data_IF_499039906265
#
_entry.id   IF_499039906265
#
_cell.length_a   1.000
_cell.length_b   1.000
_cell.length_c   1.000
_cell.angle_alpha   90.00
_cell.angle_beta   90.00
_cell.angle_gamma   90.00
#
_symmetry.space_group_name_H-M   'P 1'
#
loop_
_entity.id
_entity.type
_entity.pdbx_description
1 polymer ?
#
# COMPACT_ATOMS: atom_id res chain seq x y z
N UNK A 1 26.18 28.18 33.80
CA UNK A 1 25.29 28.03 32.46
C UNK A 1 26.04 27.98 31.64
N UNK A 2 25.84 26.29 31.19
CA UNK A 2 26.61 26.29 30.20
C UNK A 2 26.14 25.61 28.79
N UNK A 3 26.56 25.49 27.80
CA UNK A 3 26.18 24.64 26.15
C UNK A 3 24.69 25.13 25.13
N UNK A 4 25.59 26.67 24.60
CA UNK A 4 25.07 26.37 23.12
C UNK A 4 26.43 26.12 22.68
N UNK A 5 26.33 24.86 21.91
CA UNK A 5 27.23 24.29 20.88
C UNK A 5 26.88 23.27 20.02
N UNK A 6 26.94 23.73 19.17
CA UNK A 6 26.57 23.25 17.11
C UNK A 6 27.12 21.97 17.59
N UNK A 7 26.17 21.19 16.94
CA UNK A 7 27.17 19.80 16.33
C UNK A 7 25.88 19.39 14.82
N UNK A 8 26.04 20.20 14.10
CA UNK A 8 26.04 20.19 12.45
C UNK A 8 27.05 18.46 12.12
N UNK A 9 26.43 17.61 11.82
CA UNK A 9 27.03 16.88 10.89
C UNK A 9 26.74 15.09 11.55
N UNK A 10 26.16 14.66 10.90
CA UNK A 10 26.50 13.22 10.53
C UNK A 10 25.78 12.02 10.05
N UNK A 11 24.79 12.08 9.06
CA UNK A 11 24.24 10.78 7.87
C UNK A 11 23.44 10.96 7.04
N UNK A 12 24.16 11.89 6.40
CA UNK A 12 23.48 12.05 4.94
C UNK A 12 24.04 10.46 4.02
N UNK A 13 23.82 9.00 4.12
CA UNK A 13 23.95 8.26 3.48
C UNK A 13 22.79 7.40 3.13
N UNK A 14 21.49 7.32 3.05
CA UNK A 14 21.13 6.06 3.43
C UNK A 14 19.42 6.16 2.51
N UNK A 15 19.45 6.64 1.54
CA UNK A 15 18.11 6.59 1.00
C UNK A 15 18.26 6.35 -0.61
N UNK A 16 19.36 5.85 -0.93
CA UNK A 16 19.36 5.21 -2.50
C UNK A 16 18.42 3.81 -2.25
N UNK A 17 17.71 4.00 -2.50
CA UNK A 17 16.62 2.79 -2.04
C UNK A 17 15.58 2.80 -3.21
N UNK A 18 16.14 1.89 -4.45
CA UNK A 18 15.33 1.32 -5.41
C UNK A 18 15.12 2.35 -6.86
N UNK A 19 16.57 2.43 -6.99
CA UNK A 19 16.15 3.66 -8.76
C UNK A 19 15.72 2.35 -9.86
N UNK A 20 14.78 1.19 -9.53
CA UNK A 20 14.59 0.44 -10.60
C UNK A 20 13.46 0.48 -11.65
N UNK A 21 12.85 1.87 -11.44
CA UNK A 21 11.67 1.87 -12.66
C UNK A 21 12.32 3.24 -12.63
N UNK A 22 13.36 3.80 -13.65
CA UNK A 22 13.34 5.10 -14.18
C UNK A 22 12.67 4.97 -16.02
N UNK A 23 11.28 4.94 -15.61
CA UNK A 23 10.06 5.52 -16.37
C UNK A 23 9.26 6.19 -16.21
N UNK A 24 9.46 7.48 -15.96
CA UNK A 24 8.22 8.80 -16.00
C UNK A 24 7.09 8.22 -16.33
N UNK A 25 6.18 7.76 -15.89
CA UNK A 25 4.67 7.42 -16.17
C UNK A 25 4.17 6.29 -14.81
N UNK A 26 4.18 6.00 -13.73
CA UNK A 26 3.42 6.03 -12.82
C UNK A 26 3.60 6.21 -11.25
N UNK A 27 2.42 7.20 -10.94
CA UNK A 27 2.26 7.58 -9.60
C UNK A 27 2.92 8.77 -9.43
N UNK A 28 2.24 9.90 -9.60
CA UNK A 28 3.36 11.17 -8.58
C UNK A 28 2.40 11.59 -7.57
N UNK A 29 0.70 10.95 -7.35
CA UNK A 29 0.35 11.79 -5.87
C UNK A 29 0.47 9.98 -5.38
N UNK A 30 1.78 10.29 -4.39
CA UNK A 30 1.75 9.64 -3.52
C UNK A 30 0.62 9.69 -1.93
N UNK A 31 -0.13 9.17 -1.26
CA UNK A 31 -0.90 9.05 -0.26
C UNK A 31 -0.42 10.57 0.40
N UNK A 32 -1.71 11.53 0.84
CA UNK A 32 -1.41 12.70 1.56
C UNK A 32 -0.92 12.38 2.70
N UNK A 33 -0.05 12.21 3.76
CA UNK A 33 0.72 11.54 4.31
C UNK A 33 -0.39 12.18 5.74
N UNK A 34 -1.21 13.39 5.53
CA UNK A 34 -2.25 13.80 6.42
C UNK A 34 -3.69 13.01 6.37
N UNK A 35 -4.14 12.48 5.24
CA UNK A 35 -5.89 11.74 4.59
C UNK A 35 -5.79 10.49 6.02
N UNK A 36 -7.00 11.20 6.83
CA UNK A 36 -8.19 10.13 7.35
C UNK A 36 -8.01 8.50 6.77
N UNK A 37 -7.99 7.51 7.64
CA UNK A 37 -8.19 6.39 6.95
C UNK A 37 -9.43 6.13 6.17
N UNK A 38 -10.79 7.06 6.37
CA UNK A 38 -11.78 6.89 5.77
C UNK A 38 -12.06 7.73 4.52
N UNK A 39 -10.92 8.47 4.39
CA UNK A 39 -10.93 9.13 2.97
C UNK A 39 -9.82 8.42 1.97
N UNK A 40 -9.28 7.28 2.12
CA UNK A 40 -8.44 6.55 1.63
C UNK A 40 -9.50 4.78 1.22
N UNK A 41 -8.78 4.77 0.25
CA UNK A 41 -9.08 3.23 -0.57
C UNK A 41 -8.42 2.64 -0.76
N UNK A 42 -8.01 1.00 0.25
CA UNK A 42 -7.30 0.05 -0.72
C UNK A 42 -8.17 -0.98 -1.10
N UNK A 43 -7.36 -1.23 -2.66
CA UNK A 43 -7.59 -2.19 -3.47
C UNK A 43 -7.10 -3.62 -3.37
N UNK A 44 -7.66 -4.90 -2.90
CA UNK A 44 -7.34 -5.79 -2.45
C UNK A 44 -7.55 -7.12 -3.74
N UNK A 45 -6.68 -7.77 -4.36
CA UNK A 45 -6.89 -8.32 -5.71
C UNK A 45 -6.42 -9.53 -5.24
N UNK A 46 -7.52 -10.55 -5.83
CA UNK A 46 -8.02 -11.79 -4.93
C UNK A 46 -7.39 -13.02 -6.34
N UNK A 47 -7.40 -14.37 -6.18
CA UNK A 47 -7.19 -15.23 -7.31
C UNK A 47 -8.48 -15.54 -7.86
N UNK A 48 -9.26 -16.03 -6.79
CA UNK A 48 -10.12 -17.23 -7.03
C UNK A 48 -11.33 -16.74 -5.83
N UNK A 49 -12.51 -17.77 -6.39
CA UNK A 49 -13.17 -18.00 -5.29
C UNK A 49 -13.88 -19.17 -5.13
N UNK A 50 -12.91 -20.27 -5.92
CA UNK A 50 -13.38 -21.51 -5.70
C UNK A 50 -12.59 -22.27 -4.84
N UNK A 51 -11.90 -21.99 -3.68
CA UNK A 51 -10.90 -22.34 -2.63
C UNK A 51 -11.18 -21.68 -1.23
N UNK A 52 -11.95 -22.07 -0.70
CA UNK A 52 -12.21 -22.06 1.03
C UNK A 52 -11.16 -21.47 1.59
N UNK A 53 -9.90 -21.14 1.50
CA UNK A 53 -8.56 -20.37 1.60
C UNK A 53 -8.80 -18.95 1.57
N UNK A 54 -9.13 -19.37 0.40
CA UNK A 54 -9.14 -17.78 -0.74
C UNK A 54 -10.50 -16.75 -0.21
N UNK A 55 -11.33 -17.36 0.01
CA UNK A 55 -12.32 -16.81 0.57
C UNK A 55 -12.14 -16.06 2.40
N UNK A 56 -11.76 -17.29 2.97
CA UNK A 56 -11.77 -16.94 4.15
C UNK A 56 -10.39 -15.93 4.21
N UNK A 57 -9.20 -15.79 3.39
CA UNK A 57 -8.29 -14.73 3.36
C UNK A 57 -8.29 -13.37 2.74
N UNK A 58 -9.55 -13.71 1.54
CA UNK A 58 -10.30 -12.13 1.47
C UNK A 58 -11.08 -11.50 2.48
N UNK A 59 -11.32 -12.02 2.98
CA UNK A 59 -12.57 -11.81 4.07
C UNK A 59 -11.92 -11.09 5.01
N UNK A 60 -10.81 -12.12 5.81
CA UNK A 60 -9.96 -11.69 6.90
C UNK A 60 -9.30 -10.31 6.58
N UNK A 61 -8.71 -9.99 5.43
CA UNK A 61 -8.11 -8.68 5.46
C UNK A 61 -8.90 -7.59 4.75
N UNK A 62 -9.98 -8.08 4.41
CA UNK A 62 -11.61 -6.82 4.20
C UNK A 62 -11.89 -6.39 5.60
N UNK A 63 -12.35 -6.76 6.42
CA UNK A 63 -12.37 -7.04 7.72
C UNK A 63 -11.71 -6.15 8.64
N UNK A 64 -10.20 -6.46 8.51
CA UNK A 64 -9.27 -6.23 9.54
C UNK A 64 -8.71 -4.77 8.61
N UNK A 65 -8.79 -4.40 7.22
CA UNK A 65 -8.94 -3.19 6.80
C UNK A 65 -10.09 -1.92 7.37
N UNK A 66 -11.31 -2.60 7.24
CA UNK A 66 -12.54 -1.86 7.38
C UNK A 66 -12.26 -1.50 8.66
N UNK A 67 -11.72 -2.20 9.87
CA UNK A 67 -12.15 -2.47 11.40
C UNK A 67 -11.02 -1.03 11.60
N UNK A 68 -9.79 -0.73 10.97
CA UNK A 68 -8.77 0.07 10.77
C UNK A 68 -9.71 1.85 10.32
N UNK A 69 -11.00 1.69 9.24
CA UNK A 69 -11.31 2.65 8.77
C UNK A 69 -10.78 3.21 7.27
N UNK A 70 -10.54 2.04 7.21
CA UNK A 70 -10.60 1.87 5.19
C UNK A 70 -11.63 1.80 4.69
N UNK A 71 -11.88 2.69 3.58
CA UNK A 71 -12.59 1.61 2.68
C UNK A 71 -11.91 0.41 1.68
N UNK A 72 -12.65 -0.07 1.52
CA UNK A 72 -11.56 -1.95 0.79
C UNK A 72 -12.75 -1.78 -0.54
N UNK A 73 -11.65 -1.96 -1.69
CA UNK A 73 -12.22 -2.79 -3.01
C UNK A 73 -11.79 -4.08 -3.27
N UNK A 74 -12.43 -4.85 -2.61
CA UNK A 74 -11.91 -6.80 -2.59
C UNK A 74 -12.62 -6.91 -3.88
N UNK A 75 -11.34 -7.31 -5.19
CA UNK A 75 -11.97 -8.04 -6.44
C UNK A 75 -11.01 -9.31 -6.32
N UNK A 76 -12.28 -10.36 -7.44
CA UNK A 76 -11.48 -11.78 -7.11
C UNK A 76 -11.41 -11.82 -8.90
N UNK A 77 -10.35 -12.98 -9.39
CA UNK A 77 -9.94 -12.76 -11.13
C UNK A 77 -10.82 -13.85 -11.50
N UNK A 78 -11.39 -14.63 -10.91
CA UNK A 78 -11.54 -16.20 -10.64
C UNK A 78 -10.78 -17.68 -11.59
N UNK A 79 -9.17 -17.12 -11.71
CA UNK A 79 -8.24 -17.89 -12.03
C UNK A 79 -8.05 -17.57 -13.44
N UNK A 80 -8.42 -16.13 -14.08
CA UNK A 80 -9.03 -15.54 -15.36
C UNK A 80 -7.56 -14.56 -15.43
N UNK A 81 -6.69 -14.91 -16.59
CA UNK A 81 -5.39 -13.89 -16.94
C UNK A 81 -5.83 -12.71 -17.12
N UNK A 82 -6.73 -12.22 -18.37
CA UNK A 82 -6.97 -10.52 -18.24
C UNK A 82 -7.81 -9.87 -17.73
N UNK A 83 -8.82 -10.69 -16.70
CA UNK A 83 -9.32 -10.13 -15.67
C UNK A 83 -8.16 -9.96 -14.47
N UNK A 84 -7.10 -10.87 -14.02
CA UNK A 84 -6.14 -10.26 -13.08
C UNK A 84 -5.28 -9.26 -13.79
N UNK A 85 -5.32 -9.27 -15.22
CA UNK A 85 -3.99 -8.05 -15.23
C UNK A 85 -5.10 -6.76 -15.57
N UNK A 86 -6.52 -6.52 -14.97
CA UNK A 86 -7.22 -5.32 -15.17
C UNK A 86 -7.33 -5.13 -13.27
N UNK A 87 -6.86 -6.07 -12.54
CA UNK A 87 -6.53 -5.73 -11.31
C UNK A 87 -5.47 -4.96 -11.08
#
# INVERSE_FOLDING_TARGET
MARTGKSLGLATAAALALTACGGGGAGSDGPDADADPEDMTVGVAMPTQTYERWLNDGAAVEDGLEEMGYNVDLQYADDDIPTQSQQ
#
